data_IF_476650746124
#
_entry.id   IF_476650746124
#
_cell.length_a   1.000
_cell.length_b   1.000
_cell.length_c   1.000
_cell.angle_alpha   90.00
_cell.angle_beta   90.00
_cell.angle_gamma   90.00
#
_symmetry.space_group_name_H-M   'P 1'
#
loop_
_entity.id
_entity.type
_entity.pdbx_description
1 polymer ?
#
# COMPACT_ATOMS: atom_id res chain seq x y z
N UNK A 1 58.57 -45.02 -50.65
CA UNK A 1 57.22 -43.92 -49.99
C UNK A 1 57.17 -42.96 -50.74
N UNK A 2 55.83 -43.17 -52.08
CA UNK A 2 55.43 -41.88 -52.59
C UNK A 2 55.04 -40.58 -51.75
N UNK A 3 54.73 -39.28 -51.69
CA UNK A 3 53.97 -38.75 -52.30
C UNK A 3 54.65 -37.50 -52.78
N UNK A 4 53.33 -37.06 -53.55
CA UNK A 4 53.71 -35.82 -54.65
C UNK A 4 52.82 -34.29 -54.52
N UNK A 5 52.98 -34.04 -55.37
CA UNK A 5 52.05 -32.76 -56.01
C UNK A 5 52.00 -30.64 -55.66
N UNK A 6 52.42 -30.35 -56.47
CA UNK A 6 52.35 -28.86 -55.85
C UNK A 6 50.62 -28.88 -56.22
N UNK A 7 50.28 -27.23 -55.52
CA UNK A 7 49.38 -26.40 -55.93
C UNK A 7 49.40 -25.19 -55.54
N UNK A 8 49.51 -23.63 -56.37
CA UNK A 8 49.40 -22.66 -56.30
C UNK A 8 47.79 -21.99 -56.29
N UNK A 9 47.73 -20.94 -54.93
CA UNK A 9 46.67 -19.99 -55.10
C UNK A 9 46.74 -18.92 -55.09
N UNK A 10 46.32 -17.52 -55.87
CA UNK A 10 46.52 -16.31 -55.91
C UNK A 10 45.07 -15.90 -55.22
N UNK A 11 45.26 -15.16 -53.90
CA UNK A 11 44.65 -14.45 -53.35
C UNK A 11 43.90 -12.86 -53.68
N UNK A 12 43.00 -12.75 -53.55
CA UNK A 12 41.96 -11.34 -54.18
C UNK A 12 41.81 -10.95 -52.77
N UNK A 13 41.88 -9.52 -52.60
CA UNK A 13 41.51 -8.46 -51.39
C UNK A 13 40.01 -8.41 -51.65
N UNK A 14 39.88 -8.26 -50.94
CA UNK A 14 38.09 -7.46 -50.68
C UNK A 14 38.11 -6.44 -49.44
N UNK A 15 38.24 -5.09 -49.49
CA UNK A 15 37.72 -4.11 -48.44
C UNK A 15 36.54 -3.87 -48.11
N UNK A 16 36.19 -3.98 -47.00
CA UNK A 16 34.72 -3.27 -46.28
C UNK A 16 34.70 -1.74 -45.25
N UNK A 17 33.77 -1.19 -45.68
CA UNK A 17 33.80 -0.10 -45.22
C UNK A 17 32.77 0.01 -43.84
N UNK A 18 33.88 0.11 -43.18
CA UNK A 18 33.09 -0.17 -41.46
C UNK A 18 32.47 1.15 -41.11
N UNK A 19 31.16 1.19 -40.84
CA UNK A 19 30.31 2.00 -40.24
C UNK A 19 30.28 1.59 -38.29
N UNK A 20 30.68 3.30 -37.49
CA UNK A 20 31.07 2.83 -36.23
C UNK A 20 29.76 3.56 -35.61
N UNK A 21 29.15 1.93 -34.59
CA UNK A 21 28.27 2.29 -33.57
C UNK A 21 27.83 3.50 -33.26
N UNK A 22 26.51 3.75 -33.08
CA UNK A 22 25.99 4.94 -32.08
C UNK A 22 25.51 3.88 -30.73
N UNK A 23 26.17 4.68 -30.13
CA UNK A 23 26.41 4.08 -27.77
C UNK A 23 24.70 4.82 -27.82
N UNK A 24 24.07 3.73 -27.78
CA UNK A 24 22.52 3.82 -27.12
C UNK A 24 22.75 4.01 -25.17
N UNK A 25 22.79 4.74 -24.46
CA UNK A 25 23.29 4.76 -23.35
C UNK A 25 21.95 4.17 -22.65
N UNK A 26 21.89 2.78 -21.97
CA UNK A 26 20.97 1.89 -21.79
C UNK A 26 20.61 2.69 -19.88
N UNK A 27 19.27 3.30 -19.62
CA UNK A 27 18.83 3.52 -18.31
C UNK A 27 19.11 2.37 -17.48
N UNK A 28 19.68 2.76 -16.47
CA UNK A 28 19.88 2.24 -15.28
C UNK A 28 19.19 1.45 -14.50
N UNK A 29 19.04 -0.33 -14.33
CA UNK A 29 18.34 -0.87 -14.51
C UNK A 29 17.78 -0.84 -12.97
N UNK A 30 16.78 -0.20 -12.51
CA UNK A 30 15.86 -0.46 -11.06
C UNK A 30 15.04 -1.61 -10.50
N UNK A 31 15.23 -2.30 -10.05
CA UNK A 31 14.73 -3.03 -9.20
C UNK A 31 13.02 -3.10 -8.86
N UNK A 32 11.92 -2.87 -9.52
CA UNK A 32 10.96 -2.61 -9.61
C UNK A 32 10.45 -3.96 -8.28
N UNK A 33 10.68 -3.67 -6.94
CA UNK A 33 10.25 -5.02 -6.10
C UNK A 33 8.67 -5.27 -5.91
N UNK A 34 7.85 -6.25 -6.02
CA UNK A 34 6.58 -6.24 -5.30
C UNK A 34 6.99 -6.80 -3.77
N UNK A 35 6.33 -6.64 -3.06
CA UNK A 35 6.25 -7.12 -1.72
C UNK A 35 5.95 -8.61 -1.55
N UNK A 36 6.93 -8.71 -0.71
CA UNK A 36 6.95 -10.29 -0.36
C UNK A 36 6.49 -10.90 1.18
N UNK A 37 5.74 -11.46 0.96
CA UNK A 37 5.18 -12.25 2.76
C UNK A 37 6.20 -12.40 3.64
N UNK A 38 5.52 -12.30 4.60
CA UNK A 38 3.89 -12.61 5.05
C UNK A 38 3.48 -11.11 4.92
N UNK A 39 2.69 -10.41 3.80
CA UNK A 39 1.42 -9.31 4.24
C UNK A 39 0.47 -9.52 5.34
N UNK A 40 0.29 -8.97 6.19
CA UNK A 40 -0.63 -9.51 7.54
C UNK A 40 -1.62 -8.28 7.00
N UNK A 41 -2.80 -8.15 6.36
CA UNK A 41 -3.61 -7.83 5.94
C UNK A 41 -4.43 -7.64 7.49
N UNK A 42 -4.80 -6.52 8.10
CA UNK A 42 -5.11 -6.27 9.46
C UNK A 42 -6.18 -5.47 9.26
N UNK A 43 -7.54 -6.27 9.68
CA UNK A 43 -8.99 -5.54 9.42
C UNK A 43 -9.32 -4.67 11.05
N UNK A 44 -9.93 -3.49 10.53
CA UNK A 44 -11.14 -2.91 11.33
C UNK A 44 -12.38 -3.45 11.82
N UNK A 45 -12.34 -3.90 13.51
CA UNK A 45 -13.12 -4.45 13.80
C UNK A 45 -13.15 -4.19 15.58
N UNK A 46 -14.35 -4.32 15.71
CA UNK A 46 -14.65 -4.96 17.04
C UNK A 46 -14.26 -5.81 18.05
N UNK A 47 -13.75 -5.51 18.96
CA UNK A 47 -13.21 -6.49 20.33
C UNK A 47 -14.31 -7.45 20.38
N UNK A 48 -13.89 -8.93 20.97
CA UNK A 48 -15.04 -9.72 20.95
C UNK A 48 -15.23 -9.60 22.85
N UNK A 49 -14.72 -9.36 23.17
CA UNK A 49 -15.11 -9.01 24.23
C UNK A 49 -15.50 -7.91 24.88
N UNK A 50 -15.59 -6.77 24.07
CA UNK A 50 -15.79 -5.53 24.48
C UNK A 50 -15.68 -4.77 23.16
N UNK A 51 -17.01 -4.69 23.18
CA UNK A 51 -17.45 -4.22 21.59
C UNK A 51 -17.31 -2.43 21.66
N UNK A 52 -17.03 -2.08 22.12
CA UNK A 52 -16.32 -0.77 22.41
C UNK A 52 -15.03 -0.50 21.75
N UNK A 53 -14.18 -1.71 22.04
CA UNK A 53 -12.71 -1.20 21.75
C UNK A 53 -12.60 -1.60 20.53
N UNK A 54 -11.80 -0.74 19.46
CA UNK A 54 -11.52 -0.71 18.26
C UNK A 54 -10.44 -1.71 18.45
N UNK A 55 -10.12 -2.81 17.73
CA UNK A 55 -8.88 -3.67 16.95
C UNK A 55 -8.54 -3.50 15.80
N UNK A 56 -7.78 -4.35 15.52
CA UNK A 56 -6.80 -4.31 14.19
C UNK A 56 -6.74 -5.83 14.22
N UNK A 57 -7.30 -6.74 13.51
CA UNK A 57 -7.23 -8.34 13.25
C UNK A 57 -7.05 -9.25 12.20
N UNK A 58 -7.63 -10.50 12.10
CA UNK A 58 -7.53 -10.84 11.19
C UNK A 58 -8.85 -10.92 9.94
N UNK A 59 -8.32 -10.84 8.67
CA UNK A 59 -9.41 -10.82 7.86
C UNK A 59 -11.04 -11.74 8.22
N UNK A 60 -10.64 -12.54 8.23
CA UNK A 60 -11.89 -14.01 8.51
C UNK A 60 -13.10 -13.24 9.54
N UNK A 61 -12.55 -12.10 10.56
CA UNK A 61 -13.40 -11.55 12.05
C UNK A 61 -13.02 -9.87 11.16
N UNK A 62 -12.67 -9.76 10.15
CA UNK A 62 -12.94 -8.14 9.37
C UNK A 62 -14.42 -7.70 9.74
N UNK A 63 -14.81 -6.48 10.19
CA UNK A 63 -16.22 -5.73 10.19
C UNK A 63 -16.22 -5.06 8.96
N UNK A 64 -17.44 -4.69 8.87
CA UNK A 64 -17.99 -4.26 7.57
C UNK A 64 -18.67 -2.92 7.72
N UNK A 65 -18.22 -1.78 7.06
CA UNK A 65 -18.68 -0.43 7.89
C UNK A 65 -19.46 0.67 6.79
N UNK A 66 -20.91 1.00 7.24
CA UNK A 66 -21.06 1.74 6.38
C UNK A 66 -20.77 3.20 6.62
N UNK A 67 -19.99 3.90 5.47
CA UNK A 67 -18.99 4.92 5.44
C UNK A 67 -19.61 6.18 4.59
N UNK A 68 -19.97 7.42 5.56
CA UNK A 68 -20.34 8.23 5.06
C UNK A 68 -19.78 9.53 5.39
N UNK A 69 -20.63 10.60 5.82
CA UNK A 69 -19.96 11.71 6.93
C UNK A 69 -19.63 10.98 8.41
N UNK A 70 -20.31 9.71 8.63
CA UNK A 70 -20.26 8.89 9.57
C UNK A 70 -19.76 7.22 9.30
N UNK A 71 -18.90 6.68 10.52
CA UNK A 71 -18.13 5.54 10.48
C UNK A 71 -19.47 4.43 11.35
N UNK A 72 -20.04 3.86 10.76
CA UNK A 72 -20.84 2.77 11.68
C UNK A 72 -20.83 1.46 11.16
N UNK A 73 -20.15 0.57 11.93
CA UNK A 73 -19.97 -0.70 12.18
C UNK A 73 -21.75 -1.74 11.79
N UNK A 74 -21.44 -2.23 10.70
CA UNK A 74 -22.51 -3.07 10.47
C UNK A 74 -22.77 -4.20 11.16
N UNK A 75 -21.98 -4.82 11.78
CA UNK A 75 -22.21 -6.03 12.77
C UNK A 75 -22.79 -5.52 13.44
N UNK A 76 -22.22 -4.28 14.52
CA UNK A 76 -22.80 -4.14 15.98
C UNK A 76 -23.37 -2.94 16.07
N UNK A 77 -23.63 -1.89 14.87
CA UNK A 77 -24.30 -0.89 14.69
C UNK A 77 -23.95 0.71 15.53
N UNK A 78 -22.55 0.11 16.36
CA UNK A 78 -21.51 1.22 16.58
C UNK A 78 -20.87 2.35 15.70
N UNK A 79 -20.89 3.47 16.09
CA UNK A 79 -20.19 4.32 15.36
C UNK A 79 -18.54 4.49 15.80
N UNK A 80 -18.02 5.02 14.79
CA UNK A 80 -16.59 5.08 15.14
C UNK A 80 -16.45 6.59 15.76
N UNK A 81 -15.79 6.85 16.79
CA UNK A 81 -15.59 8.53 17.33
C UNK A 81 -14.35 8.42 17.53
N UNK A 82 -13.52 9.26 17.68
CA UNK A 82 -12.71 9.91 18.40
C UNK A 82 -12.66 10.70 19.46
N UNK A 83 -12.44 10.07 20.80
CA UNK A 83 -12.58 10.48 22.02
C UNK A 83 -12.35 11.99 21.90
N UNK A 84 -12.82 12.46 22.17
CA UNK A 84 -13.02 14.18 22.52
C UNK A 84 -11.88 14.73 23.89
N UNK A 85 -11.40 15.96 23.59
CA UNK A 85 -10.25 16.65 24.20
C UNK A 85 -8.97 15.42 24.83
N UNK A 86 -8.54 14.46 23.82
CA UNK A 86 -7.62 13.84 23.82
C UNK A 86 -5.95 14.43 23.32
N UNK A 87 -5.37 14.81 24.22
CA UNK A 87 -4.32 15.68 24.43
C UNK A 87 -3.30 14.96 23.29
N UNK A 88 -3.39 13.40 23.35
CA UNK A 88 -1.85 12.80 22.85
C UNK A 88 -2.08 12.86 21.07
N UNK A 89 -0.90 12.93 20.55
CA UNK A 89 -1.08 13.13 19.41
C UNK A 89 -1.22 12.05 18.18
N UNK A 90 -1.68 10.98 18.99
CA UNK A 90 -2.42 9.84 17.58
C UNK A 90 -3.86 9.95 18.85
N UNK A 91 -4.72 10.23 18.82
CA UNK A 91 -6.37 10.22 19.03
C UNK A 91 -6.66 9.11 19.62
N UNK A 92 -7.66 8.81 20.23
CA UNK A 92 -7.75 7.22 20.59
C UNK A 92 -9.07 7.47 19.88
N UNK A 93 -9.37 6.13 19.93
CA UNK A 93 -11.00 5.41 18.34
C UNK A 93 -11.50 5.26 19.86
N UNK A 94 -12.77 5.00 19.73
CA UNK A 94 -13.71 4.38 20.42
C UNK A 94 -14.77 3.76 19.54
N UNK A 95 -15.77 2.97 19.78
CA UNK A 95 -17.30 2.39 19.36
C UNK A 95 -18.11 2.67 20.11
N UNK A 96 -19.01 3.67 19.77
CA UNK A 96 -20.31 4.13 20.75
C UNK A 96 -21.38 4.17 20.07
N UNK A 97 -22.66 4.52 21.21
CA UNK A 97 -23.96 4.09 20.47
C UNK A 97 -24.37 5.27 19.46
N UNK A 98 -23.61 6.65 19.60
CA UNK A 98 -24.46 7.69 19.01
C UNK A 98 -22.76 8.09 18.14
N UNK A 99 -22.90 8.80 17.10
CA UNK A 99 -22.05 9.32 16.10
C UNK A 99 -21.67 11.33 16.79
N UNK A 100 -20.50 10.67 17.48
CA UNK A 100 -20.05 12.28 17.76
C UNK A 100 -19.06 12.71 16.72
N UNK A 101 -18.53 11.49 16.17
CA UNK A 101 -17.32 12.41 14.77
C UNK A 101 -18.12 12.31 13.27
N UNK A 102 -18.43 13.65 12.89
CA UNK A 102 -19.72 13.49 12.05
C UNK A 102 -18.90 13.79 10.77
N UNK A 103 -17.72 13.82 10.82
CA UNK A 103 -16.88 14.45 9.50
C UNK A 103 -15.59 13.69 9.00
N UNK A 104 -15.79 12.24 8.88
CA UNK A 104 -15.22 11.30 8.20
C UNK A 104 -15.06 11.18 6.57
N UNK A 105 -14.29 10.48 6.16
CA UNK A 105 -13.92 10.48 4.79
C UNK A 105 -13.05 9.42 4.48
N UNK A 106 -13.27 9.22 3.20
CA UNK A 106 -11.88 8.19 2.39
C UNK A 106 -11.47 9.18 1.13
N UNK A 107 -10.07 8.91 1.43
CA UNK A 107 -8.66 9.07 0.18
C UNK A 107 -8.44 7.73 -0.02
N UNK A 108 -9.01 7.01 -1.46
CA UNK A 108 -8.58 5.30 -1.75
C UNK A 108 -9.00 4.84 -0.53
N UNK A 109 -7.89 4.29 0.18
CA UNK A 109 -8.65 2.85 1.08
C UNK A 109 -8.28 3.73 2.45
N UNK A 110 -7.89 4.95 2.93
CA UNK A 110 -7.77 5.71 3.69
C UNK A 110 -8.83 6.31 5.00
N UNK A 111 -9.26 5.91 5.27
CA UNK A 111 -9.99 6.82 6.53
C UNK A 111 -8.99 7.90 7.23
N UNK A 112 -9.79 9.00 6.71
CA UNK A 112 -9.51 10.26 7.55
C UNK A 112 -11.18 11.44 8.11
N UNK A 113 -10.19 12.44 8.44
CA UNK A 113 -10.91 13.24 8.84
C UNK A 113 -11.25 14.22 7.97
N UNK A 114 -12.11 14.99 7.59
CA UNK A 114 -12.46 15.83 6.34
C UNK A 114 -11.99 17.11 6.63
N UNK A 115 -11.84 18.27 5.87
CA UNK A 115 -11.29 19.55 6.61
C UNK A 115 -12.86 20.32 7.46
N UNK A 116 -14.22 19.53 7.01
CA UNK A 116 -15.64 20.09 8.08
C UNK A 116 -14.93 19.82 9.39
N UNK A 117 -13.96 18.72 10.06
CA UNK A 117 -14.14 18.10 11.32
C UNK A 117 -13.12 19.09 11.95
N UNK A 118 -13.55 19.16 13.31
CA UNK A 118 -13.15 19.88 14.27
C UNK A 118 -11.58 19.43 14.84
N UNK A 119 -10.79 18.54 13.81
CA UNK A 119 -9.75 18.50 14.18
C UNK A 119 -8.81 18.80 12.99
N UNK A 120 -9.72 19.73 12.08
CA UNK A 120 -9.19 19.44 10.59
C UNK A 120 -9.07 18.13 9.80
N UNK A 121 -8.75 18.51 8.62
CA UNK A 121 -7.67 17.52 7.55
C UNK A 121 -7.09 16.59 7.96
N UNK A 122 -7.14 15.56 8.12
CA UNK A 122 -6.30 14.72 9.19
C UNK A 122 -5.82 13.46 8.07
N UNK A 123 -4.51 13.41 7.52
CA UNK A 123 -4.32 12.41 6.91
C UNK A 123 -3.45 11.04 6.87
N UNK A 124 -2.86 11.21 8.05
CA UNK A 124 -2.35 10.03 9.08
C UNK A 124 -3.28 9.93 10.31
N UNK A 125 -3.43 8.42 10.21
CA UNK A 125 -3.96 7.32 11.76
C UNK A 125 -4.19 8.85 12.43
N UNK A 126 -5.81 9.06 12.58
CA UNK A 126 -6.13 9.65 13.43
C UNK A 126 -6.30 9.45 14.93
N UNK A 127 -6.16 7.65 14.93
CA UNK A 127 -6.39 7.20 16.21
C UNK A 127 -5.19 5.98 16.01
N UNK A 128 -5.25 5.63 17.53
CA UNK A 128 -4.41 4.38 18.07
C UNK A 128 -6.06 3.24 18.12
N UNK A 129 -5.56 2.13 17.29
CA UNK A 129 -6.01 0.64 17.74
C UNK A 129 -5.36 0.19 18.07
N UNK A 130 -5.65 -1.30 18.78
CA UNK A 130 -5.09 -1.71 19.49
C UNK A 130 -4.84 -3.29 18.66
N UNK A 131 -3.52 -3.74 18.41
CA UNK A 131 -3.66 -5.05 17.65
C UNK A 131 -4.14 -6.12 18.41
N UNK A 132 -5.14 -7.00 18.12
CA UNK A 132 -5.40 -8.22 19.01
C UNK A 132 -4.00 -9.57 18.85
#
# INVERSE_FOLDING_TARGET
MFSPAIFTAAFLLSTFATSSPVAIRQAEAYQIRGVSDPIYHLYLQAQTDDPSVPVLGAEASGDTFYITDTIQSASTGLYLNIVPDDSVSYKTLVFEETSTTTAWGLEGDTIITTTGSEYGRQLNFVGRVRIS
#
